data_IF_934567009973
#
_entry.id   IF_934567009973
#
_cell.length_a   1.000
_cell.length_b   1.000
_cell.length_c   1.000
_cell.angle_alpha   90.00
_cell.angle_beta   90.00
_cell.angle_gamma   90.00
#
_symmetry.space_group_name_H-M   'P 1'
#
loop_
_entity.id
_entity.type
_entity.pdbx_description
1 polymer ?
#
# COMPACT_ATOMS: atom_id res chain seq x y z
N UNK A 1 11.13 -15.49 19.62
CA UNK A 1 10.90 -13.95 20.28
C UNK A 1 10.20 -13.00 19.08
N UNK A 2 10.40 -13.27 17.73
CA UNK A 2 10.01 -12.53 16.78
C UNK A 2 8.30 -12.86 16.15
N UNK A 3 8.17 -14.01 16.50
CA UNK A 3 7.00 -14.49 16.23
C UNK A 3 5.56 -14.39 16.95
N UNK A 4 6.17 -14.20 18.99
CA UNK A 4 5.14 -13.69 19.19
C UNK A 4 5.15 -12.22 19.49
N UNK A 5 5.47 -11.64 18.88
CA UNK A 5 6.18 -9.92 18.65
C UNK A 5 4.93 -10.43 17.39
N UNK A 6 4.71 -10.68 16.30
CA UNK A 6 3.59 -10.57 15.16
C UNK A 6 2.11 -10.88 15.64
N UNK A 7 1.89 -11.96 16.43
CA UNK A 7 0.82 -12.86 16.94
C UNK A 7 0.24 -11.50 18.17
N UNK A 8 0.74 -10.41 18.89
CA UNK A 8 0.36 -9.49 19.79
C UNK A 8 0.03 -8.17 19.03
N UNK A 9 0.31 -8.25 17.28
CA UNK A 9 0.12 -7.12 16.95
C UNK A 9 -1.57 -7.35 16.54
N UNK A 10 -2.35 -6.10 17.08
CA UNK A 10 -4.31 -6.34 16.71
C UNK A 10 -4.13 -6.47 15.21
N UNK A 11 -5.25 -6.99 14.81
CA UNK A 11 -6.24 -6.75 14.00
C UNK A 11 -6.28 -5.42 13.64
N UNK A 12 -6.00 -4.64 12.33
CA UNK A 12 -6.58 -3.29 11.93
C UNK A 12 -8.47 -3.78 11.75
N UNK A 13 -8.64 -2.21 12.09
CA UNK A 13 -9.92 -1.96 12.16
C UNK A 13 -10.51 -1.82 10.60
N UNK A 14 -9.17 -1.35 9.65
CA UNK A 14 -9.76 -0.84 8.80
C UNK A 14 -8.61 -1.05 7.48
N UNK A 15 -8.79 -1.18 6.66
CA UNK A 15 -7.43 -1.35 5.36
C UNK A 15 -7.72 -0.82 4.45
N UNK A 16 -6.81 0.07 3.39
CA UNK A 16 -6.68 1.31 2.54
C UNK A 16 -5.52 0.22 1.53
N UNK A 17 -5.92 -0.45 0.78
CA UNK A 17 -5.08 -1.07 -0.33
C UNK A 17 -4.84 -0.15 -1.49
N UNK A 18 -3.64 0.28 -1.42
CA UNK A 18 -3.26 1.40 -2.85
C UNK A 18 -2.75 0.56 -4.25
N UNK A 19 -3.61 0.53 -4.91
CA UNK A 19 -3.08 -0.37 -6.13
C UNK A 19 -2.84 0.58 -7.48
N UNK A 20 -1.55 -0.23 -7.83
CA UNK A 20 -1.20 0.64 -8.50
C UNK A 20 -0.45 -0.43 -9.79
N UNK A 21 -0.27 -0.22 -11.41
CA UNK A 21 -0.04 -1.06 -11.86
C UNK A 21 1.60 -1.24 -11.93
N UNK A 22 2.67 -1.94 -11.90
CA UNK A 22 4.16 -2.04 -11.69
C UNK A 22 5.14 -1.28 -12.77
N UNK A 23 4.48 -1.29 -13.54
CA UNK A 23 5.35 -0.55 -14.68
C UNK A 23 5.47 1.09 -13.83
N UNK A 24 4.02 1.91 -13.46
CA UNK A 24 4.12 2.59 -12.92
C UNK A 24 4.30 2.65 -11.45
N UNK A 25 4.79 2.00 -11.09
CA UNK A 25 5.42 1.80 -9.71
C UNK A 25 6.82 1.82 -10.01
N UNK A 26 7.43 1.25 -10.78
CA UNK A 26 8.84 1.00 -11.87
C UNK A 26 8.88 3.00 -11.65
N UNK A 27 8.52 3.15 -12.65
CA UNK A 27 9.10 4.61 -13.17
C UNK A 27 8.99 5.65 -11.80
N UNK A 28 7.63 5.50 -11.17
CA UNK A 28 7.77 6.25 -10.16
C UNK A 28 9.21 6.25 -8.87
N UNK A 29 9.64 5.04 -8.99
CA UNK A 29 10.51 4.88 -8.21
C UNK A 29 12.13 5.22 -8.36
N UNK A 30 12.18 4.93 -10.06
CA UNK A 30 13.13 5.50 -10.75
C UNK A 30 13.37 7.13 -10.65
N UNK A 31 12.22 7.91 -10.20
CA UNK A 31 12.30 9.13 -10.25
C UNK A 31 12.30 9.67 -9.14
N UNK A 32 12.42 8.91 -8.06
CA UNK A 32 11.57 9.25 -6.69
C UNK A 32 12.92 9.88 -5.64
N UNK A 33 12.83 11.45 -5.41
CA UNK A 33 14.40 11.84 -4.72
C UNK A 33 13.52 10.97 -3.39
N UNK A 34 14.55 10.46 -2.78
CA UNK A 34 14.62 10.04 -1.07
C UNK A 34 15.87 9.75 -0.79
N UNK A 35 16.20 9.94 0.80
CA UNK A 35 17.96 9.21 1.11
C UNK A 35 17.80 7.75 0.43
N UNK A 36 18.61 7.60 -0.03
CA UNK A 36 19.23 6.43 -0.25
C UNK A 36 18.81 6.30 -1.75
N UNK A 37 18.39 7.02 -2.55
CA UNK A 37 18.34 7.04 -4.30
C UNK A 37 16.66 5.99 -4.44
N UNK A 38 16.57 5.67 -5.15
CA UNK A 38 15.47 4.30 -5.69
C UNK A 38 15.93 3.34 -5.46
N UNK A 39 15.04 2.59 -4.88
CA UNK A 39 15.29 0.91 -4.77
C UNK A 39 15.56 0.24 -5.96
N UNK A 40 16.54 -1.12 -6.01
CA UNK A 40 16.74 -1.76 -6.82
C UNK A 40 15.43 -2.14 -7.67
N UNK A 41 14.96 -2.40 -9.05
CA UNK A 41 14.16 -2.56 -9.47
C UNK A 41 13.41 -3.78 -9.25
N UNK A 42 14.19 -5.08 -9.38
CA UNK A 42 14.09 -6.43 -8.95
C UNK A 42 12.94 -6.25 -7.43
N UNK A 43 14.22 -5.98 -6.48
CA UNK A 43 13.45 -5.93 -5.27
C UNK A 43 11.70 -5.49 -4.76
N UNK A 44 11.76 -3.92 -5.97
CA UNK A 44 10.46 -3.45 -6.23
C UNK A 44 9.33 -4.72 -6.40
N UNK A 45 9.70 -5.17 -7.66
CA UNK A 45 8.72 -6.11 -7.89
C UNK A 45 8.40 -6.92 -7.12
N UNK A 46 9.64 -7.60 -6.77
CA UNK A 46 9.11 -8.53 -5.72
C UNK A 46 8.26 -8.29 -4.55
N UNK A 47 8.47 -7.21 -3.71
CA UNK A 47 7.59 -6.15 -2.62
C UNK A 47 6.23 -5.83 -3.77
N UNK A 48 6.15 -5.42 -4.58
CA UNK A 48 5.09 -5.56 -5.30
C UNK A 48 4.07 -6.56 -5.03
N UNK A 49 4.70 -7.49 -6.09
CA UNK A 49 3.71 -9.22 -6.23
C UNK A 49 3.29 -9.70 -4.09
N UNK A 50 4.19 -9.55 -3.34
CA UNK A 50 4.00 -9.68 -2.31
C UNK A 50 2.90 -9.11 -1.57
N UNK A 51 3.38 -7.76 -1.67
CA UNK A 51 1.91 -6.88 -1.32
C UNK A 51 0.96 -6.82 -1.93
N UNK A 52 0.52 -7.66 -3.18
CA UNK A 52 -0.84 -7.94 -4.09
C UNK A 52 -1.55 -8.90 -3.52
N UNK A 53 -0.67 -10.13 -2.66
CA UNK A 53 -1.39 -11.05 -2.14
C UNK A 53 -1.28 -11.10 -0.65
N UNK A 54 -1.85 -10.02 0.33
CA UNK A 54 -1.79 -9.53 1.33
C UNK A 54 -3.15 -9.64 1.67
N UNK A 55 -4.08 -10.35 2.49
CA UNK A 55 -5.19 -10.35 2.84
C UNK A 55 -5.84 -10.23 4.17
N UNK A 56 -6.24 -9.27 4.84
CA UNK A 56 -6.92 -9.11 6.12
C UNK A 56 -7.99 -9.64 5.93
N UNK A 57 -8.55 -11.02 6.10
CA UNK A 57 -9.77 -11.73 6.24
C UNK A 57 -10.55 -11.23 7.80
N UNK A 58 -11.97 -10.80 7.75
CA UNK A 58 -12.66 -10.17 8.37
C UNK A 58 -12.34 -8.53 8.54
N UNK A 59 -11.68 -7.90 8.21
CA UNK A 59 -11.09 -6.58 8.11
C UNK A 59 -11.94 -5.88 6.92
N UNK A 60 -12.85 -4.71 6.95
CA UNK A 60 -13.02 -3.90 6.05
C UNK A 60 -12.02 -3.15 5.07
N UNK A 61 -12.12 -4.02 4.12
CA UNK A 61 -10.64 -3.35 2.76
C UNK A 61 -11.19 -2.53 1.87
N UNK A 62 -10.72 -1.27 1.39
CA UNK A 62 -10.67 -0.53 0.61
C UNK A 62 -10.08 -0.35 -0.33
N UNK A 63 -9.97 -1.04 -2.03
CA UNK A 63 -8.83 -0.82 -2.83
C UNK A 63 -9.04 0.64 -3.26
N UNK A 64 -8.03 1.20 -3.80
CA UNK A 64 -8.01 2.32 -3.73
C UNK A 64 -6.51 2.70 -5.06
N UNK A 65 -7.42 2.75 -6.36
CA UNK A 65 -6.46 3.56 -7.47
C UNK A 65 -5.53 4.46 -7.20
N UNK A 66 -4.29 4.06 -7.50
CA UNK A 66 -3.42 5.02 -7.01
C UNK A 66 -2.84 5.46 -8.38
N UNK A 67 -3.05 5.17 -9.86
CA UNK A 67 -2.48 5.38 -11.01
C UNK A 67 -3.13 6.77 -11.81
N UNK A 68 -3.95 7.99 -10.76
CA UNK A 68 -4.18 8.87 -10.90
C UNK A 68 -3.25 10.10 -10.53
N UNK A 69 -4.18 11.41 -9.99
CA UNK A 69 -3.21 12.67 -9.84
C UNK A 69 -3.17 12.01 -8.20
N UNK A 70 -2.23 12.65 -7.24
CA UNK A 70 -2.37 12.46 -5.74
C UNK A 70 -3.80 13.09 -4.79
N UNK A 71 -4.16 14.07 -6.20
CA UNK A 71 -5.54 14.88 -5.37
C UNK A 71 -7.25 13.88 -5.55
N UNK A 72 -6.72 13.00 -6.85
CA UNK A 72 -7.64 12.20 -7.17
C UNK A 72 -8.22 10.64 -5.91
N UNK A 73 -6.51 10.54 -5.71
CA UNK A 73 -6.56 9.21 -4.43
C UNK A 73 -7.15 9.47 -3.08
N UNK A 74 -6.77 10.96 -2.72
CA UNK A 74 -6.97 11.73 -1.28
C UNK A 74 -8.75 12.37 -1.88
N UNK A 75 -9.38 12.35 -2.97
CA UNK A 75 -10.97 12.49 -3.41
C UNK A 75 -11.15 11.27 -2.60
N UNK A 76 -10.77 9.97 -3.22
CA UNK A 76 -11.31 8.54 -2.78
C UNK A 76 -11.35 7.97 -1.44
N UNK A 77 -9.82 8.43 -1.21
CA UNK A 77 -9.49 8.34 0.55
C UNK A 77 -10.54 9.22 1.67
N UNK A 78 -10.59 9.86 1.98
CA UNK A 78 -11.39 10.75 2.53
C UNK A 78 -12.63 10.65 3.20
N UNK A 79 -13.67 10.31 2.56
CA UNK A 79 -15.27 9.66 2.63
C UNK A 79 -14.95 8.31 3.04
N UNK A 80 -14.07 7.45 3.30
CA UNK A 80 -13.96 6.26 3.52
C UNK A 80 -13.44 6.67 5.27
N UNK A 81 -12.36 7.09 5.34
CA UNK A 81 -11.86 7.33 6.32
C UNK A 81 -12.92 7.82 7.30
N UNK A 82 -13.73 9.10 6.40
CA UNK A 82 -14.70 9.36 7.53
C UNK A 82 -15.97 9.14 8.08
N UNK A 83 -16.43 8.05 7.26
CA UNK A 83 -17.12 6.80 7.39
C UNK A 83 -16.98 6.04 8.54
N UNK A 84 -15.46 5.85 8.76
CA UNK A 84 -15.11 4.67 9.28
C UNK A 84 -14.51 4.91 11.08
N UNK A 85 -14.32 6.55 10.97
CA UNK A 85 -14.39 7.02 12.02
C UNK A 85 -15.36 8.48 12.89
#
# INVERSE_FOLDING_TARGET
>A
MEERTYRAIPQPDLVLRLDVPLELAVQRNLTRIKPGGPEPTEYLRQRHAKSSELEFTGVPTYRIRTDAMVEETMRAVKPILWNAL
#
